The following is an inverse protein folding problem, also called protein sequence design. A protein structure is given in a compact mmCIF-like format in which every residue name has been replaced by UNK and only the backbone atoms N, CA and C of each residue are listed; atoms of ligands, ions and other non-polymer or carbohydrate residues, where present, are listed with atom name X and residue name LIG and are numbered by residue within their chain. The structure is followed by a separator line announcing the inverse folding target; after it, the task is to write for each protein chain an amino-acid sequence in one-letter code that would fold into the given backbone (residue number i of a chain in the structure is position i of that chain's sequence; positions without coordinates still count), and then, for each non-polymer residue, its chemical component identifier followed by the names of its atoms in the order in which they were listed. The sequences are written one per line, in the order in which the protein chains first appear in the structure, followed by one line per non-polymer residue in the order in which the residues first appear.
data_IF_128923340135
#
_entry.id   IF_128923340135
#
_cell.length_a   1.000
_cell.length_b   1.000
_cell.length_c   1.000
_cell.angle_alpha   90.00
_cell.angle_beta   90.00
_cell.angle_gamma   90.00
#
_symmetry.space_group_name_H-M   'P 1'
#
loop_
_entity.id
_entity.type
_entity.pdbx_description
1 polymer ?
#
# COMPACT_ATOMS: atom_id res chain seq x y z
N UNK A 1 16.20 14.75 -1.83
CA UNK A 1 15.08 13.93 -0.98
C UNK A 1 15.46 12.60 -0.20
N UNK A 2 14.61 12.14 0.44
CA UNK A 2 14.75 10.90 1.12
C UNK A 2 14.08 10.04 0.76
N UNK A 3 14.09 8.62 0.64
CA UNK A 3 13.31 7.56 0.80
C UNK A 3 13.39 7.12 1.57
N UNK A 4 12.40 6.65 2.29
CA UNK A 4 11.80 5.51 4.25
C UNK A 4 10.81 4.51 3.54
N UNK A 5 11.67 3.18 4.30
CA UNK A 5 11.02 2.26 4.40
C UNK A 5 10.19 2.14 5.40
N UNK A 6 9.00 2.90 5.58
CA UNK A 6 7.98 2.81 6.52
C UNK A 6 7.41 2.07 7.21
N UNK A 7 7.64 1.51 8.54
CA UNK A 7 6.78 0.57 9.56
C UNK A 7 5.31 0.53 9.37
N UNK A 8 5.26 -0.58 9.39
CA UNK A 8 3.29 -0.83 9.50
C UNK A 8 2.98 0.12 11.02
N UNK A 9 1.90 0.42 11.33
CA UNK A 9 1.38 1.15 12.97
C UNK A 9 1.83 2.26 12.58
N UNK A 10 2.98 3.29 12.45
CA UNK A 10 3.28 4.27 11.95
C UNK A 10 2.35 5.37 10.86
N UNK A 11 1.52 6.29 11.49
CA UNK A 11 1.18 7.43 10.55
C UNK A 11 1.90 8.17 9.90
N UNK A 12 1.50 8.27 8.58
CA UNK A 12 2.83 9.28 7.83
C UNK A 12 3.26 10.96 8.77
N UNK A 13 1.81 11.36 9.36
CA UNK A 13 1.40 13.12 9.70
C UNK A 13 0.55 12.72 10.64
N UNK A 14 0.69 14.13 11.75
CA UNK A 14 -0.18 14.67 12.73
C UNK A 14 -1.64 14.17 11.90
N UNK A 15 -2.60 13.61 12.78
CA UNK A 15 -3.90 13.62 12.24
C UNK A 15 -4.41 13.51 13.73
N UNK A 16 -6.34 13.64 13.75
CA UNK A 16 -7.26 13.49 14.67
C UNK A 16 -6.55 12.29 15.53
N UNK A 17 -6.72 11.78 17.21
CA UNK A 17 -6.09 10.72 17.68
C UNK A 17 -4.66 9.99 17.43
N UNK A 18 -4.01 11.18 16.92
CA UNK A 18 -1.93 11.12 16.12
C UNK A 18 -1.50 12.15 15.96
N UNK A 19 -1.26 12.69 17.19
CA UNK A 19 -0.67 13.75 17.07
C UNK A 19 0.98 14.25 17.40
N UNK A 20 1.66 12.86 17.74
CA UNK A 20 2.80 12.50 17.88
C UNK A 20 3.52 10.88 17.71
N UNK A 21 4.49 10.67 17.26
CA UNK A 21 4.92 9.46 16.94
C UNK A 21 4.71 9.45 15.41
N UNK A 22 4.39 10.27 14.56
CA UNK A 22 4.42 9.90 12.89
C UNK A 22 6.04 10.16 12.38
N UNK A 23 5.46 9.36 10.92
CA UNK A 23 6.62 10.04 10.21
C UNK A 23 7.02 10.75 10.12
N UNK A 24 6.48 12.02 10.21
CA UNK A 24 6.73 13.75 10.29
C UNK A 24 7.46 13.90 11.47
N UNK A 25 7.50 13.43 12.46
CA UNK A 25 8.08 13.19 13.91
C UNK A 25 9.30 13.13 13.89
N UNK A 26 9.53 11.63 13.76
CA UNK A 26 10.80 10.99 12.97
C UNK A 26 11.67 11.40 12.14
N UNK A 27 11.02 11.99 10.81
CA UNK A 27 11.32 12.80 9.67
C UNK A 27 12.14 14.37 10.22
N UNK A 28 11.44 15.15 10.98
CA UNK A 28 11.79 16.49 11.64
C UNK A 28 13.12 16.17 13.02
N UNK A 29 13.25 14.98 13.77
CA UNK A 29 14.07 14.35 14.56
C UNK A 29 15.36 14.35 14.00
N UNK A 30 15.39 13.50 12.99
CA UNK A 30 16.90 13.25 12.20
C UNK A 30 16.96 14.55 10.77
N UNK A 31 16.45 15.19 10.17
CA UNK A 31 16.65 16.07 9.41
C UNK A 31 16.06 17.42 9.17
N UNK A 32 17.26 18.29 9.46
CA UNK A 32 17.17 19.94 10.11
C UNK A 32 16.48 20.55 8.55
N UNK A 33 16.34 20.01 7.06
CA UNK A 33 16.46 20.68 6.06
C UNK A 33 14.92 20.10 5.29
N UNK A 34 13.99 19.91 5.82
CA UNK A 34 12.89 19.31 5.37
C UNK A 34 11.62 20.70 4.79
N UNK A 35 11.27 20.69 3.32
CA UNK A 35 10.90 21.45 2.86
C UNK A 35 9.65 21.91 3.45
N UNK A 36 9.63 23.25 3.50
CA UNK A 36 8.24 23.46 4.40
C UNK A 36 6.88 23.91 3.55
N UNK A 37 7.08 23.58 2.48
CA UNK A 37 6.20 23.28 1.80
C UNK A 37 4.69 22.38 2.26
N UNK A 38 3.66 22.66 2.81
CA UNK A 38 2.77 21.52 3.24
C UNK A 38 1.95 21.75 4.93
N UNK A 39 3.13 23.16 5.28
CA UNK A 39 3.15 23.84 6.59
C UNK A 39 3.52 23.22 7.21
N UNK A 40 3.16 23.07 9.13
CA UNK A 40 3.91 22.50 10.31
C UNK A 40 3.52 20.98 10.00
N UNK A 41 2.53 20.62 9.96
CA UNK A 41 2.00 19.26 9.96
C UNK A 41 2.45 18.42 8.80
N UNK A 42 2.78 18.53 7.53
CA UNK A 42 3.00 17.88 6.84
C UNK A 42 4.64 18.58 5.87
N UNK A 43 5.78 18.84 6.50
CA UNK A 43 6.75 19.26 5.34
C UNK A 43 7.33 17.95 4.73
N UNK A 44 7.49 18.62 3.88
CA UNK A 44 8.37 17.20 2.39
C UNK A 44 7.52 16.37 2.19
N UNK A 45 6.26 16.41 2.70
CA UNK A 45 4.68 15.11 2.60
C UNK A 45 4.38 15.20 1.09
N UNK A 46 4.88 14.70 0.10
CA UNK A 46 4.16 14.65 -1.43
C UNK A 46 3.41 13.39 -1.56
N UNK A 47 3.27 12.62 -0.89
CA UNK A 47 2.38 11.39 -0.59
C UNK A 47 2.43 10.24 0.69
N UNK A 48 1.30 9.69 0.89
CA UNK A 48 1.08 9.05 2.00
C UNK A 48 0.97 7.49 1.66
N UNK A 49 1.07 6.41 3.09
CA UNK A 49 0.42 5.33 3.26
C UNK A 49 -0.17 4.84 4.75
N UNK A 50 -0.89 4.19 4.29
CA UNK A 50 -1.78 4.00 5.19
C UNK A 50 -1.21 3.71 6.48
N UNK A 51 -1.74 3.49 7.42
CA UNK A 51 -0.84 3.01 9.24
C UNK A 51 -0.72 1.66 9.37
N UNK A 52 -1.70 0.64 9.04
CA UNK A 52 -1.49 -0.43 8.64
C UNK A 52 -0.39 -1.25 7.32
N UNK A 53 -0.23 -0.16 6.48
CA UNK A 53 1.04 -0.44 5.07
C UNK A 53 2.27 0.07 5.48
N UNK A 54 2.66 -1.14 5.21
CA UNK A 54 4.65 -0.83 5.30
C UNK A 54 4.66 -0.75 3.89
N UNK A 55 6.43 0.00 4.00
CA UNK A 55 7.22 -0.05 2.64
C UNK A 55 7.66 1.81 2.24
N UNK A 56 7.86 1.70 0.78
CA UNK A 56 8.44 2.63 0.51
C UNK A 56 7.97 4.18 0.13
N UNK A 57 8.56 5.18 0.71
CA UNK A 57 7.63 6.54 0.42
C UNK A 57 9.14 7.67 0.03
N UNK A 58 8.71 8.36 -0.53
CA UNK A 58 9.73 9.64 -1.05
C UNK A 58 9.52 10.96 -0.09
N UNK A 59 9.95 11.58 0.44
CA UNK A 59 10.45 12.98 1.27
C UNK A 59 11.13 13.61 0.77
N UNK A 60 11.10 15.13 0.36
CA UNK A 60 11.13 15.87 -0.19
C UNK A 60 12.09 16.73 0.95
N UNK A 61 13.26 17.22 0.98
CA UNK A 61 14.08 18.10 1.62
C UNK A 61 14.05 19.44 1.16
N UNK A 62 13.56 20.23 0.33
CA UNK A 62 13.92 21.30 -0.21
C UNK A 62 12.36 21.62 -1.28
N UNK A 63 11.66 23.04 -1.18
CA UNK A 63 10.80 23.29 -1.77
C UNK A 63 10.88 22.80 -3.52
N UNK A 64 11.71 22.85 -3.99
CA UNK A 64 12.04 22.84 -5.19
C UNK A 64 11.68 21.16 -5.18
N UNK A 65 12.53 20.19 -4.87
CA UNK A 65 11.98 19.16 -4.84
C UNK A 65 10.59 18.98 -4.51
N UNK A 66 10.19 19.21 -3.51
CA UNK A 66 8.57 18.92 -3.22
C UNK A 66 7.63 19.19 -4.35
N UNK A 67 7.75 20.92 -5.14
CA UNK A 67 7.06 20.99 -6.38
C UNK A 67 7.34 19.60 -7.64
N UNK A 68 8.23 19.85 -7.79
CA UNK A 68 8.70 18.40 -8.94
C UNK A 68 8.39 17.05 -8.73
N UNK A 69 8.29 16.65 -7.35
CA UNK A 69 7.52 15.41 -6.85
C UNK A 69 6.62 15.63 -6.70
N UNK A 70 6.10 16.49 -6.34
CA UNK A 70 4.53 17.07 -5.98
C UNK A 70 3.74 16.69 -7.14
N UNK A 71 4.40 17.68 -8.65
CA UNK A 71 4.28 17.22 -10.30
C UNK A 71 3.89 16.08 -10.39
N UNK A 72 5.05 15.19 -10.38
CA UNK A 72 5.18 13.65 -10.84
C UNK A 72 3.94 12.72 -10.85
N UNK A 73 3.56 12.93 -8.79
CA UNK A 73 2.86 12.46 -8.64
C UNK A 73 1.50 12.47 -8.83
N UNK A 74 0.89 14.39 -9.38
CA UNK A 74 0.09 14.18 -9.54
C UNK A 74 -0.44 14.17 -11.52
N UNK A 75 0.48 14.09 -12.15
CA UNK A 75 0.97 13.79 -13.45
C UNK A 75 1.05 12.07 -13.72
N UNK A 76 0.91 11.12 -12.81
CA UNK A 76 1.09 10.13 -12.99
C UNK A 76 2.16 9.31 -13.03
N UNK A 77 3.41 10.16 -12.99
CA UNK A 77 4.87 9.33 -13.86
C UNK A 77 5.56 8.94 -12.26
N UNK A 78 4.97 8.70 -11.15
CA UNK A 78 5.42 7.85 -10.37
C UNK A 78 5.03 6.45 -10.28
N UNK A 79 5.80 5.78 -10.61
CA UNK A 79 5.36 4.01 -10.81
C UNK A 79 5.09 3.53 -9.41
N UNK A 80 4.38 2.83 -8.88
CA UNK A 80 3.80 2.32 -7.43
C UNK A 80 3.90 0.93 -7.23
N UNK A 81 3.92 -0.18 -6.62
CA UNK A 81 3.60 -1.70 -6.94
C UNK A 81 3.84 -1.79 -5.54
N UNK A 82 2.87 -2.55 -5.14
CA UNK A 82 2.53 -2.96 -3.95
C UNK A 82 2.24 -4.83 -3.98
N UNK A 83 2.84 -5.67 -2.85
CA UNK A 83 2.78 -6.61 -3.10
C UNK A 83 1.54 -7.13 -1.62
N UNK A 84 0.23 -7.89 -2.11
CA UNK A 84 -1.25 -7.89 -1.56
C UNK A 84 -1.40 -9.27 -1.17
N UNK A 85 -1.34 -9.89 -0.81
CA UNK A 85 -2.27 -11.34 -0.02
C UNK A 85 -3.68 -11.12 0.10
N UNK A 86 -4.21 -11.32 -0.87
CA UNK A 86 -5.45 -11.88 -0.47
C UNK A 86 -6.50 -12.53 -0.41
N UNK A 87 -7.66 -12.76 -0.57
CA UNK A 87 -8.16 -14.12 -0.13
C UNK A 87 -8.55 -14.25 -1.65
N UNK A 88 -9.15 -16.30 -1.87
CA UNK A 88 -9.45 -16.66 -3.44
C UNK A 88 -8.07 -16.19 -4.13
N UNK A 89 -8.46 -16.60 -5.80
CA UNK A 89 -8.01 -15.82 -7.17
C UNK A 89 -8.13 -15.28 -7.76
N UNK A 90 -7.09 -14.40 -7.48
CA UNK A 90 -7.37 -13.18 -8.70
C UNK A 90 -6.65 -13.62 -10.12
N UNK A 91 -7.17 -12.76 -11.05
CA UNK A 91 -6.37 -12.78 -12.24
C UNK A 91 -5.54 -11.69 -12.69
N UNK A 92 -4.22 -11.69 -12.79
CA UNK A 92 -3.44 -11.14 -13.67
C UNK A 92 -3.83 -10.23 -14.49
N UNK A 93 -3.42 -9.16 -14.60
CA UNK A 93 -3.65 -7.84 -16.02
C UNK A 93 -5.15 -7.39 -15.68
N UNK A 94 -5.56 -7.95 -14.61
CA UNK A 94 -7.15 -7.42 -14.52
C UNK A 94 -6.60 -5.71 -13.78
N UNK A 95 -7.47 -5.09 -14.42
CA UNK A 95 -7.51 -3.47 -14.11
C UNK A 95 -8.85 -3.07 -13.07
N UNK A 96 -8.84 -2.49 -12.48
CA UNK A 96 -10.51 -1.88 -11.52
C UNK A 96 -10.18 -0.30 -11.80
N UNK A 97 -11.00 0.21 -12.27
CA UNK A 97 -11.67 1.61 -12.36
C UNK A 97 -12.84 1.77 -11.39
N UNK A 98 -13.09 2.01 -10.54
CA UNK A 98 -13.58 2.59 -9.62
C UNK A 98 -13.37 3.49 -9.10
N UNK A 99 -13.98 4.06 -9.48
CA UNK A 99 -14.06 5.83 -8.30
C UNK A 99 -13.88 5.72 -6.33
N UNK A 100 -13.67 6.27 -5.83
CA UNK A 100 -13.08 6.26 -4.89
C UNK A 100 -13.65 7.34 -3.76
N UNK A 101 -14.37 7.27 -2.86
CA UNK A 101 -14.56 8.19 -1.79
C UNK A 101 -15.47 7.66 -0.55
N UNK A 102 -15.34 8.73 0.23
CA UNK A 102 -15.91 8.86 1.82
C UNK A 102 -17.30 7.42 1.82
N UNK A 103 -16.95 6.48 2.65
CA UNK A 103 -18.42 5.86 3.12
C UNK A 103 -19.37 6.54 3.69
N UNK A 104 -20.22 6.39 2.92
CA UNK A 104 -21.75 7.46 3.82
C UNK A 104 -22.32 6.84 5.04
N UNK A 105 -22.23 5.45 4.93
CA UNK A 105 -22.38 4.78 6.48
C UNK A 105 -21.43 4.58 7.53
N UNK A 106 -20.11 4.69 7.38
CA UNK A 106 -18.72 4.71 7.94
C UNK A 106 -17.64 5.64 8.15
N UNK A 107 -17.30 6.54 8.80
CA UNK A 107 -16.37 7.46 8.42
C UNK A 107 -15.35 7.00 8.39
N UNK A 108 -15.03 5.52 8.75
CA UNK A 108 -13.46 5.22 8.74
C UNK A 108 -13.17 4.46 7.02
N UNK A 109 -14.31 4.28 7.11
CA UNK A 109 -14.22 3.46 5.64
C UNK A 109 -14.04 4.48 4.01
N UNK A 110 -13.47 4.21 3.15
CA UNK A 110 -13.75 4.62 1.54
C UNK A 110 -14.47 3.51 1.49
N UNK A 111 -15.33 3.77 0.09
CA UNK A 111 -16.19 3.20 -0.79
C UNK A 111 -15.95 3.12 -2.01
N UNK A 112 -16.19 2.58 -3.07
CA UNK A 112 -17.05 2.64 -4.47
C UNK A 112 -18.37 3.29 -5.17
N UNK A 113 -18.72 3.10 -3.61
CA UNK A 113 -20.48 3.35 -3.65
C UNK A 113 -21.00 4.79 -3.43
N UNK A 114 -19.36 5.70 -3.04
CA UNK A 114 -19.65 7.27 -2.21
C UNK A 114 -20.07 8.04 -3.37
N UNK A 115 -21.25 9.02 -3.07
CA UNK A 115 -21.80 9.96 -3.52
C UNK A 115 -20.85 11.25 -4.02
N UNK A 116 -19.81 11.35 -3.69
CA UNK A 116 -18.83 12.47 -3.81
C UNK A 116 -17.63 11.06 -3.77
N UNK A 117 -16.95 11.01 -5.21
CA UNK A 117 -15.55 10.10 -5.34
C UNK A 117 -15.07 10.33 -6.14
N UNK A 118 -14.03 10.21 -6.13
CA UNK A 118 -12.46 10.30 -7.29
C UNK A 118 -12.25 9.34 -7.85
N UNK A 119 -11.73 9.14 -9.53
CA UNK A 119 -11.25 7.79 -10.20
C UNK A 119 -10.04 7.64 -9.34
N UNK A 120 -10.24 6.33 -9.42
CA UNK A 120 -8.91 5.26 -8.97
C UNK A 120 -9.12 3.86 -9.98
N UNK A 121 -7.65 3.87 -10.11
CA UNK A 121 -6.98 2.79 -10.71
C UNK A 121 -6.28 1.75 -10.12
N UNK A 122 -6.56 1.02 -10.43
CA UNK A 122 -5.34 -0.48 -10.09
C UNK A 122 -5.20 -1.59 -10.43
N UNK A 123 -4.35 -2.25 -11.01
CA UNK A 123 -4.11 -3.04 -11.46
C UNK A 123 -3.18 -4.38 -11.10
N UNK A 124 -3.84 -5.23 -11.62
CA UNK A 124 -3.11 -6.36 -10.72
C UNK A 124 -1.84 -6.92 -11.53
N UNK A 125 -0.69 -6.87 -11.58
CA UNK A 125 0.43 -6.82 -12.71
C UNK A 125 0.50 -8.44 -12.23
N UNK A 126 0.72 -8.93 -11.82
CA UNK A 126 1.36 -10.46 -11.45
C UNK A 126 0.45 -11.08 -10.18
N UNK A 127 0.65 -12.42 -10.32
CA UNK A 127 -0.11 -13.41 -9.34
C UNK A 127 1.15 -14.11 -9.27
N UNK A 128 0.77 -14.97 -7.60
CA UNK A 128 1.36 -16.38 -7.38
C UNK A 128 0.75 -16.95 -6.45
N UNK A 129 -0.10 -18.17 -7.23
CA UNK A 129 -0.99 -18.75 -6.14
C UNK A 129 -0.55 -19.45 -4.95
N UNK A 130 -0.40 -19.11 -4.25
CA UNK A 130 -0.11 -19.55 -2.64
C UNK A 130 -0.92 -21.25 -2.38
N UNK A 131 -1.77 -21.18 -2.35
CA UNK A 131 -2.95 -22.11 -2.48
C UNK A 131 -4.75 -21.97 -3.28
N UNK A 132 -5.49 -22.55 -3.39
CA UNK A 132 -6.82 -22.27 -4.10
C UNK A 132 -7.45 -21.63 -3.09
N UNK A 133 -8.11 -21.15 -2.21
CA UNK A 133 -7.77 -19.98 -1.04
C UNK A 133 -7.12 -18.34 -1.03
N UNK A 134 -6.29 -18.17 -1.18
CA UNK A 134 -4.90 -17.50 -1.07
C UNK A 134 -4.12 -17.02 -2.58
N UNK A 135 -3.99 -15.68 -2.92
CA UNK A 135 -3.18 -15.51 -3.90
C UNK A 135 -2.16 -14.23 -3.28
N UNK A 136 -0.92 -14.38 -3.37
CA UNK A 136 -0.13 -13.19 -3.79
C UNK A 136 0.28 -12.11 -4.91
N UNK A 137 -0.42 -11.22 -4.96
CA UNK A 137 -0.89 -10.08 -6.12
C UNK A 137 0.10 -9.45 -5.87
N UNK A 138 1.08 -8.68 -7.06
CA UNK A 138 1.78 -7.57 -7.18
C UNK A 138 1.08 -6.81 -7.90
N UNK A 139 0.47 -5.60 -7.58
CA UNK A 139 -0.22 -4.54 -7.76
C UNK A 139 0.40 -2.99 -8.06
N UNK A 140 -0.14 -2.76 -8.99
CA UNK A 140 0.17 -1.39 -9.47
C UNK A 140 -0.97 -0.25 -9.59
N UNK A 141 -0.61 0.99 -9.07
CA UNK A 141 -1.56 1.82 -8.83
C UNK A 141 -0.78 3.02 -9.39
N UNK A 142 -1.84 3.85 -10.21
CA UNK A 142 -2.12 4.98 -11.24
C UNK A 142 -1.89 6.03 -10.45
N UNK A 143 -3.72 6.21 -9.58
CA UNK A 143 -4.29 7.10 -8.69
C UNK A 143 -3.54 6.88 -6.91
N UNK A 144 -3.49 7.53 -6.13
CA UNK A 144 -3.82 7.52 -4.65
C UNK A 144 -4.25 7.63 -3.59
N UNK A 145 -5.59 7.10 -3.80
CA UNK A 145 -6.93 7.46 -3.59
C UNK A 145 -6.61 6.73 -1.79
N UNK A 146 -7.21 7.18 -0.84
CA UNK A 146 -7.54 6.64 0.40
C UNK A 146 -7.95 4.87 0.67
N UNK A 147 -7.13 4.39 1.19
CA UNK A 147 -7.79 2.46 1.32
C UNK A 147 -7.36 2.12 -0.28
N UNK A 148 -7.30 2.69 -1.25
CA UNK A 148 -7.81 2.43 -2.70
C UNK A 148 -7.73 1.25 -2.97
N UNK A 149 -6.26 0.46 -2.91
CA UNK A 149 -6.05 -1.26 -2.84
C UNK A 149 -6.90 -2.06 -2.29
N UNK A 150 -7.48 -1.34 -0.75
CA UNK A 150 -7.63 -2.11 0.04
C UNK A 150 -9.71 -2.13 -0.07
N UNK A 151 -9.96 -1.74 -0.83
CA UNK A 151 -11.47 -1.04 -1.15
C UNK A 151 -11.27 -1.69 -2.79
N UNK A 152 -10.44 -1.42 -3.90
CA UNK A 152 -11.03 -1.84 -5.29
C UNK A 152 -10.97 -3.85 -5.34
N UNK A 153 -9.85 -4.24 -3.72
CA UNK A 153 -9.67 -5.27 -4.11
C UNK A 153 -11.32 -6.39 -3.47
N UNK A 154 -11.45 -5.85 -2.18
CA UNK A 154 -12.91 -6.32 -1.49
C UNK A 154 -14.16 -5.91 -2.31
N UNK A 155 -13.62 -4.55 -2.83
CA UNK A 155 -15.09 -4.56 -4.06
C UNK A 155 -15.52 -6.09 -5.01
N UNK A 156 -14.36 -6.02 -5.44
CA UNK A 156 -14.20 -7.33 -6.59
C UNK A 156 -14.06 -8.83 -5.93
N UNK A 157 -14.66 -9.20 -4.50
CA UNK A 157 -14.38 -9.89 -3.61
C UNK A 157 -13.55 -10.91 -3.16
N UNK A 158 -11.95 -10.00 -3.24
CA UNK A 158 -10.78 -10.82 -3.03
C UNK A 158 -10.28 -9.83 -1.78
N UNK A 159 -10.75 -9.60 -0.66
CA UNK A 159 -10.75 -8.35 0.35
C UNK A 159 -8.55 -9.01 0.77
N UNK A 160 -8.12 -7.78 1.43
CA UNK A 160 -6.86 -8.14 1.46
C UNK A 160 -6.62 -9.25 3.28
N UNK A 161 -5.84 -10.03 3.12
CA UNK A 161 -5.87 -10.95 4.32
C UNK A 161 -5.18 -10.67 5.42
N UNK A 162 -6.10 -10.27 6.82
CA UNK A 162 -5.35 -9.14 7.85
C UNK A 162 -6.41 -8.12 8.06
N UNK A 163 -7.01 -7.81 6.40
CA UNK A 163 -7.96 -5.99 6.93
C UNK A 163 -9.13 -6.18 7.30
N UNK A 164 -9.43 -6.00 8.40
CA UNK A 164 -10.31 -6.09 9.30
C UNK A 164 -11.50 -4.82 9.13
N UNK A 165 -11.22 -4.03 8.33
CA UNK A 165 -12.09 -2.82 8.08
C UNK A 165 -12.76 -3.34 6.73
N UNK A 166 -12.15 -4.14 5.69
CA UNK A 166 -12.59 -4.83 4.82
C UNK A 166 -13.15 -5.59 4.13
N UNK A 167 -13.12 -6.75 5.01
CA UNK A 167 -13.78 -7.96 5.29
C UNK A 167 -12.59 -8.77 5.24
N UNK A 168 -11.19 -9.02 5.42
CA UNK A 168 -9.98 -9.97 5.33
C UNK A 168 -10.05 -10.91 6.33
N UNK A 169 -10.86 -10.17 7.31
CA UNK A 169 -10.10 -11.37 8.79
C UNK A 169 -11.27 -12.30 8.31
N UNK A 170 -10.75 -13.14 8.63
CA UNK A 170 -11.71 -14.69 8.86
C UNK A 170 -11.55 -15.42 10.64
N UNK A 171 -12.41 -15.67 11.58
CA UNK A 171 -12.19 -15.89 12.63
C UNK A 171 -11.84 -17.71 12.96
N UNK A 172 -12.39 -18.24 11.20
CA UNK A 172 -11.73 -19.64 11.40
C UNK A 172 -11.20 -20.01 9.62
N UNK A 173 -10.25 -21.20 9.44
CA UNK A 173 -9.44 -21.46 8.28
C UNK A 173 -9.26 -22.49 8.22
N UNK A 174 -8.84 -23.56 6.96
CA UNK A 174 -8.54 -24.67 7.07
C UNK A 174 -7.06 -24.52 8.26
N UNK A 175 -6.48 -25.92 8.28
CA UNK A 175 -5.33 -26.27 8.68
C UNK A 175 -4.11 -25.50 8.17
N UNK A 176 -4.34 -25.64 6.50
CA UNK A 176 -2.76 -25.36 5.88
C UNK A 176 -3.13 -23.70 6.20
N UNK A 177 -3.82 -22.87 5.94
CA UNK A 177 -3.64 -21.48 6.33
C UNK A 177 -3.94 -21.04 7.25
N UNK A 178 -4.11 -21.61 8.41
CA UNK A 178 -3.81 -20.83 9.78
C UNK A 178 -3.18 -19.71 9.96
N UNK A 179 -1.52 -19.58 9.39
CA UNK A 179 -0.70 -18.93 9.57
C UNK A 179 -1.55 -17.48 9.46
N UNK A 180 -2.49 -17.27 8.48
CA UNK A 180 -3.28 -16.11 8.63
C UNK A 180 -3.55 -15.46 9.60
N UNK A 181 -3.61 -15.99 10.42
CA UNK A 181 -4.25 -16.00 11.98
C UNK A 181 -3.19 -14.84 12.45
N UNK A 182 -2.24 -15.20 12.60
CA UNK A 182 -1.23 -14.39 13.02
C UNK A 182 -1.01 -12.72 12.40
N UNK A 183 -1.89 -12.61 11.91
CA UNK A 183 -1.54 -10.97 10.87
C UNK A 183 -2.61 -10.20 11.72
N UNK A 184 -1.98 -9.19 12.53
CA UNK A 184 -2.65 -7.99 12.78
C UNK A 184 -2.69 -6.94 11.82
N UNK A 185 -2.83 -6.84 10.92
CA UNK A 185 -2.77 -5.99 10.14
C UNK A 185 -3.26 -6.51 8.35
N UNK A 186 -3.67 -5.54 7.31
CA UNK A 186 -3.79 -5.89 6.07
C UNK A 186 -2.21 -6.57 5.73
N UNK A 187 -1.78 -7.62 5.29
CA UNK A 187 -1.12 -8.11 4.27
C UNK A 187 -0.80 -7.06 3.02
N UNK A 188 -0.25 -6.06 3.32
CA UNK A 188 0.07 -4.58 2.23
C UNK A 188 1.45 -4.12 2.55
N UNK A 189 1.97 -4.05 1.54
CA UNK A 189 3.26 -3.69 1.51
C UNK A 189 4.17 -2.77 0.26
N UNK A 190 4.10 -1.79 0.33
CA UNK A 190 4.97 -1.05 -0.56
C UNK A 190 6.52 -1.21 -1.27
N UNK A 191 5.91 -2.28 -2.10
CA UNK A 191 7.61 -2.84 -2.63
C UNK A 191 8.56 -2.30 -3.72
N UNK A 192 7.49 -1.39 -4.68
CA UNK A 192 8.53 -1.08 -5.25
C UNK A 192 7.94 0.62 -5.67
N UNK A 193 9.17 1.53 -5.75
CA UNK A 193 8.56 2.84 -5.89
C UNK A 193 9.70 3.51 -6.98
N UNK A 194 9.42 4.05 -8.16
CA UNK A 194 10.37 4.64 -9.48
C UNK A 194 9.49 5.98 -9.61
N UNK A 195 10.38 6.79 -9.55
CA UNK A 195 10.45 8.06 -10.04
C UNK A 195 11.43 8.81 -10.72
N UNK A 196 11.34 10.12 -11.48
CA UNK A 196 12.38 10.79 -11.66
C UNK A 196 13.21 11.92 -10.56
N UNK A 197 14.37 11.89 -10.61
CA UNK A 197 14.83 12.69 -9.35
C UNK A 197 14.78 13.91 -9.94
N UNK A 198 14.31 14.63 -8.74
CA UNK A 198 13.86 16.50 -8.84
C UNK A 198 14.81 17.33 -9.43
N UNK A 199 16.07 17.30 -9.32
CA UNK A 199 16.91 18.06 -9.50
C UNK A 199 17.74 17.56 -11.20
N UNK A 200 17.88 16.55 -11.42
CA UNK A 200 18.39 16.13 -12.45
C UNK A 200 17.43 15.14 -13.44
N UNK A 201 16.74 14.67 -13.46
CA UNK A 201 15.58 14.19 -13.75
C UNK A 201 16.38 12.43 -13.80
N UNK A 202 16.92 12.00 -13.76
CA UNK A 202 17.30 10.19 -13.91
C UNK A 202 16.44 9.67 -12.96
N UNK A 203 16.59 8.38 -13.38
CA UNK A 203 15.07 7.13 -13.14
C UNK A 203 15.85 7.15 -11.74
N UNK A 204 15.09 6.94 -10.59
CA UNK A 204 14.98 6.35 -9.37
C UNK A 204 14.46 5.31 -9.38
N UNK A 205 15.32 4.29 -8.59
CA UNK A 205 14.44 3.02 -8.29
C UNK A 205 14.56 2.17 -7.42
N UNK A 206 13.74 1.78 -6.32
CA UNK A 206 13.68 1.24 -5.11
C UNK A 206 12.95 0.35 -4.90
N UNK A 207 13.39 -0.88 -4.61
CA UNK A 207 12.90 -1.86 -4.14
C UNK A 207 12.47 -2.46 -2.24
N UNK A 208 11.94 -3.06 -1.43
CA UNK A 208 11.99 -2.90 -0.59
C UNK A 208 11.24 -4.70 -0.29
N UNK A 209 12.05 -5.47 0.29
CA UNK A 209 11.64 -6.55 0.84
C UNK A 209 10.46 -6.87 2.02
N UNK A 210 9.49 -7.71 1.38
CA UNK A 210 8.42 -8.02 2.74
C UNK A 210 9.09 -7.89 4.34
N UNK A 211 8.37 -7.04 5.03
CA UNK A 211 8.98 -7.22 6.81
C UNK A 211 8.16 -8.17 6.85
N UNK A 212 9.37 -8.91 8.23
CA UNK A 212 9.58 -9.86 9.21
C UNK A 212 8.05 -10.38 9.43
N UNK A 213 7.17 -9.78 9.67
CA UNK A 213 6.13 -10.20 10.14
C UNK A 213 4.63 -10.68 9.07
N UNK A 214 5.19 -10.17 8.03
CA UNK A 214 4.45 -10.92 6.68
C UNK A 214 5.28 -11.66 5.87
N UNK A 215 6.44 -11.50 5.60
CA UNK A 215 7.17 -12.62 5.74
C UNK A 215 7.18 -13.85 5.92
N UNK A 216 7.11 -14.26 6.99
CA UNK A 216 7.07 -14.87 8.31
C UNK A 216 6.14 -15.88 7.97
N UNK A 217 5.00 -15.07 7.97
CA UNK A 217 3.50 -15.65 7.71
C UNK A 217 3.51 -16.42 6.35
N UNK A 218 3.94 -15.38 5.20
CA UNK A 218 3.85 -16.06 3.76
C UNK A 218 4.65 -17.24 3.90
N UNK A 219 5.73 -17.22 4.05
CA UNK A 219 6.61 -18.24 4.20
C UNK A 219 6.38 -19.79 4.62
N UNK A 220 5.78 -19.56 6.04
CA UNK A 220 4.87 -20.68 6.65
C UNK A 220 3.57 -21.01 5.66
N UNK A 221 3.15 -20.07 4.71
CA UNK A 221 1.66 -20.50 3.61
C UNK A 221 2.62 -21.43 3.06
N UNK A 222 3.32 -21.19 2.25
CA UNK A 222 4.06 -21.83 1.29
C UNK A 222 4.43 -23.11 1.77
N UNK A 223 5.43 -23.34 2.75
CA UNK A 223 5.75 -24.32 3.76
C UNK A 223 4.43 -25.47 3.45
N UNK A 224 3.50 -24.65 3.45
CA UNK A 224 2.22 -25.94 3.93
C UNK A 224 1.19 -26.03 2.41
N UNK A 225 1.58 -25.70 1.51
CA UNK A 225 1.33 -25.59 0.39
C UNK A 225 1.86 -26.70 -0.19
N UNK A 226 0.66 -27.30 -1.00
CA UNK A 226 0.87 -28.83 -1.94
C UNK A 226 2.20 -27.86 -3.25
N UNK A 227 3.29 -28.86 -3.74
CA UNK A 227 3.98 -28.24 -4.74
C UNK A 227 2.78 -27.85 -5.97
N UNK A 228 1.99 -28.32 -6.00
CA UNK A 228 0.65 -28.27 -7.25
C UNK A 228 0.16 -26.93 -7.32
N UNK A 229 -0.13 -26.49 -6.00
CA UNK A 229 -0.80 -25.78 -5.28
C UNK A 229 -0.14 -23.79 -6.32
N UNK A 230 1.40 -24.15 -6.18
CA UNK A 230 2.33 -23.12 -6.39
C UNK A 230 2.49 -22.87 -7.83
N UNK A 231 1.42 -21.70 -8.58
CA UNK A 231 1.42 -21.90 -10.15
C UNK A 231 1.78 -19.93 -9.83
N UNK A 232 2.69 -19.63 -10.82
CA UNK A 232 2.74 -18.12 -11.34
C UNK A 232 1.81 -17.87 -12.65
N UNK A 233 1.42 -16.92 -12.45
CA UNK A 233 0.31 -15.89 -13.38
C UNK A 233 1.36 -15.08 -14.29
N UNK A 234 1.79 -14.59 -15.35
CA UNK A 234 1.68 -13.37 -15.96
C UNK A 234 1.21 -13.19 -16.76
N UNK A 235 0.26 -11.85 -17.04
CA UNK A 235 -0.67 -11.50 -18.14
C UNK A 235 -0.08 -11.74 -19.61
#
# INVERSE_FOLDING_TARGET
IIVVNKPAGMVVHPAAGHDSGTLVNALLFHVDDLSGIGGEKRPGIVHRLDRGTSGLMVVAKHDAAHQELARQFHDREVEKEYLALVWGEVVAGRRIEDAIGRDPNNRLRMSNRARRSREAVTRIVRVYHVNPALSLAQIAIHTGRTHQIRVHLSSIGHPIVGDALYGGVRRRVRGDIRPVLKLQRPFLHAARLAFKHPVDGRRMEYESELPRDLKSVLDELITRSRPEDLEQTEP
#
